data_IF_662011818199
#
_entry.id   IF_662011818199
#
_cell.length_a   1.000
_cell.length_b   1.000
_cell.length_c   1.000
_cell.angle_alpha   90.00
_cell.angle_beta   90.00
_cell.angle_gamma   90.00
#
_symmetry.space_group_name_H-M   'P 1'
#
loop_
_entity.id
_entity.type
_entity.pdbx_description
1 polymer ?
#
# COMPACT_ATOMS: atom_id res chain seq x y z
N UNK A 1 29.38 8.06 23.27
CA UNK A 1 30.08 7.39 21.98
C UNK A 1 29.08 7.68 21.06
N UNK A 2 28.85 8.14 19.87
CA UNK A 2 28.25 7.41 18.49
C UNK A 2 28.27 5.72 18.28
N UNK A 3 27.07 5.28 18.49
CA UNK A 3 27.31 3.80 17.93
C UNK A 3 27.29 4.05 16.64
N UNK A 4 28.06 2.79 16.59
CA UNK A 4 28.54 2.46 14.65
C UNK A 4 27.31 2.12 13.65
N UNK A 5 27.08 2.55 12.69
CA UNK A 5 25.56 2.24 12.26
C UNK A 5 25.99 0.64 11.99
N UNK A 6 24.79 -0.21 11.81
CA UNK A 6 25.13 -1.50 11.40
C UNK A 6 24.77 -1.50 10.30
N UNK A 7 25.74 -2.95 9.85
CA UNK A 7 24.99 -3.11 7.93
C UNK A 7 23.27 -4.07 8.26
N UNK A 8 23.03 -3.79 7.20
CA UNK A 8 21.70 -4.55 6.94
C UNK A 8 21.71 -4.98 5.92
N UNK A 9 21.21 -6.67 5.77
CA UNK A 9 20.73 -7.81 4.69
C UNK A 9 19.21 -8.06 4.82
N UNK A 10 18.50 -7.83 3.83
CA UNK A 10 17.34 -8.02 3.28
C UNK A 10 16.82 -8.88 2.57
N UNK A 11 16.86 -10.59 2.98
CA UNK A 11 16.59 -11.62 2.09
C UNK A 11 15.12 -11.59 1.43
N UNK A 12 15.58 -11.38 0.24
CA UNK A 12 14.41 -11.41 -0.83
C UNK A 12 14.17 -12.18 -1.97
N UNK A 13 15.29 -12.83 -2.31
CA UNK A 13 15.75 -14.09 -2.78
C UNK A 13 14.52 -15.36 -2.86
N UNK A 14 13.83 -15.89 -1.96
CA UNK A 14 12.54 -16.57 -1.70
C UNK A 14 11.90 -17.19 -2.84
N UNK A 15 11.82 -17.95 -3.33
CA UNK A 15 10.48 -18.24 -4.42
C UNK A 15 9.22 -18.14 -4.10
N UNK A 16 8.60 -18.40 -3.54
CA UNK A 16 7.43 -17.80 -2.64
C UNK A 16 6.05 -18.75 -3.16
N UNK A 17 6.73 -20.15 -3.51
CA UNK A 17 5.94 -21.29 -4.14
C UNK A 17 4.36 -21.00 -3.30
N UNK A 18 4.87 -20.82 -2.18
CA UNK A 18 3.08 -20.95 -1.41
C UNK A 18 1.77 -19.75 -1.80
N UNK A 19 2.16 -18.76 -2.77
CA UNK A 19 1.39 -17.56 -2.70
C UNK A 19 0.56 -17.76 -4.15
N UNK A 20 1.12 -19.20 -4.91
CA UNK A 20 0.63 -19.53 -6.24
C UNK A 20 0.45 -18.43 -7.10
N UNK A 21 1.26 -18.19 -7.53
CA UNK A 21 2.01 -16.75 -7.85
C UNK A 21 3.01 -16.54 -9.34
N UNK A 22 2.92 -16.00 -10.10
CA UNK A 22 3.76 -15.34 -11.46
C UNK A 22 4.72 -14.11 -10.89
N UNK A 23 4.19 -13.51 -9.69
CA UNK A 23 4.30 -12.51 -9.08
C UNK A 23 5.65 -12.82 -8.40
N UNK A 24 6.86 -12.59 -8.18
CA UNK A 24 7.76 -13.04 -6.66
C UNK A 24 7.08 -12.56 -5.31
N UNK A 25 7.23 -13.25 -4.27
CA UNK A 25 6.86 -12.74 -3.16
C UNK A 25 7.05 -11.52 -2.87
N UNK A 26 8.19 -11.16 -2.89
CA UNK A 26 8.57 -9.61 -2.33
C UNK A 26 7.86 -8.68 -2.67
N UNK A 27 7.75 -9.21 -4.36
CA UNK A 27 6.89 -7.78 -4.98
C UNK A 27 5.66 -8.05 -5.17
N UNK A 28 4.53 -8.56 -4.00
CA UNK A 28 3.31 -8.42 -4.20
C UNK A 28 2.81 -6.87 -3.53
N UNK A 29 2.03 -6.50 -4.22
CA UNK A 29 1.36 -5.38 -3.73
C UNK A 29 0.98 -5.37 -1.99
N UNK A 30 0.85 -4.47 -1.26
CA UNK A 30 0.42 -4.43 0.35
C UNK A 30 0.31 -2.95 0.37
N UNK A 31 -0.60 -2.85 0.93
CA UNK A 31 -1.41 -0.91 0.87
C UNK A 31 -0.42 -0.01 0.13
N UNK A 32 -0.51 0.44 -1.28
CA UNK A 32 0.33 1.03 -2.17
C UNK A 32 2.24 0.94 -2.03
N UNK A 33 2.80 -0.25 -1.56
CA UNK A 33 3.72 -0.63 -1.87
C UNK A 33 3.87 -2.01 -1.99
N UNK A 34 5.08 -2.58 -2.71
CA UNK A 34 5.36 -4.08 -2.37
C UNK A 34 5.67 -4.24 -0.86
N UNK A 35 5.67 -5.27 -0.87
CA UNK A 35 5.50 -6.29 0.58
C UNK A 35 7.10 -6.09 0.94
N UNK A 36 8.13 -6.15 0.46
CA UNK A 36 9.45 -6.03 0.76
C UNK A 36 10.26 -4.29 1.00
N UNK A 37 9.38 -3.47 0.35
CA UNK A 37 9.36 -2.23 1.03
C UNK A 37 9.14 -1.71 2.23
N UNK A 38 8.20 -2.39 3.13
CA UNK A 38 7.72 -2.36 4.21
C UNK A 38 8.82 -2.42 5.01
N UNK A 39 9.62 -3.56 4.85
CA UNK A 39 10.77 -3.93 5.47
C UNK A 39 12.43 -3.00 5.25
N UNK A 40 12.51 -2.80 4.00
CA UNK A 40 13.27 -1.91 3.45
C UNK A 40 12.81 -0.34 4.48
N UNK A 41 11.75 -0.09 4.70
CA UNK A 41 11.69 1.44 5.34
C UNK A 41 12.14 1.02 6.79
N UNK A 42 11.33 0.03 7.20
CA UNK A 42 11.66 -0.15 9.00
C UNK A 42 12.62 -0.59 8.85
N UNK A 43 13.94 -1.32 8.24
CA UNK A 43 15.31 -1.08 8.35
C UNK A 43 16.23 0.12 7.90
N UNK A 44 15.66 1.04 7.13
CA UNK A 44 16.35 1.86 6.73
C UNK A 44 16.21 3.13 7.68
N UNK A 45 14.82 3.13 8.66
CA UNK A 45 14.93 4.00 9.58
C UNK A 45 16.11 3.91 10.60
N UNK A 46 16.88 3.05 10.74
CA UNK A 46 18.02 2.34 11.44
C UNK A 46 19.39 3.06 11.08
N UNK A 47 19.31 3.63 9.87
CA UNK A 47 20.72 4.29 9.18
C UNK A 47 21.68 3.44 9.09
N UNK A 48 21.25 1.91 8.92
CA UNK A 48 22.22 1.26 8.30
C UNK A 48 23.26 1.52 7.06
N UNK A 49 24.37 1.27 7.20
CA UNK A 49 25.72 1.55 6.32
C UNK A 49 26.37 0.04 5.85
N UNK A 50 26.30 -0.48 5.02
CA UNK A 50 25.48 -0.44 3.97
C UNK A 50 24.28 -1.03 4.42
N UNK A 51 22.92 -0.77 3.35
CA UNK A 51 21.95 -1.71 3.51
C UNK A 51 21.83 -2.52 2.00
N UNK A 52 22.07 -4.01 2.18
CA UNK A 52 22.01 -4.26 1.02
C UNK A 52 20.16 -5.46 0.83
N UNK A 53 19.77 -5.66 -0.23
CA UNK A 53 18.93 -6.60 -0.53
C UNK A 53 19.76 -7.64 -1.53
N UNK A 54 19.38 -8.71 -0.95
CA UNK A 54 19.41 -10.23 -1.70
C UNK A 54 17.96 -10.60 -2.38
N UNK A 55 18.27 -10.31 -3.99
CA UNK A 55 17.37 -10.97 -4.38
C UNK A 55 17.52 -12.26 -5.54
N UNK A 56 16.54 -12.52 -6.41
CA UNK A 56 16.49 -13.61 -6.94
C UNK A 56 16.89 -13.08 -8.57
N UNK A 57 17.90 -13.54 -9.53
CA UNK A 57 18.22 -12.95 -10.74
C UNK A 57 16.70 -12.40 -11.57
N UNK A 58 15.33 -12.94 -11.66
CA UNK A 58 14.33 -12.85 -12.20
C UNK A 58 13.28 -10.75 -11.47
N UNK A 59 14.14 -11.07 -10.43
CA UNK A 59 13.70 -9.98 -9.55
C UNK A 59 14.55 -8.82 -9.34
N UNK A 60 15.41 -8.53 -9.93
CA UNK A 60 16.83 -8.25 -9.79
C UNK A 60 16.54 -6.80 -10.34
N UNK A 61 15.61 -5.95 -11.41
CA UNK A 61 15.38 -4.96 -11.54
C UNK A 61 13.83 -4.34 -10.99
N UNK A 62 13.21 -4.98 -10.09
CA UNK A 62 12.20 -4.07 -9.56
C UNK A 62 12.82 -3.66 -8.10
N UNK A 63 14.47 -4.04 -7.44
CA UNK A 63 15.37 -3.46 -6.88
C UNK A 63 16.25 -2.48 -7.49
N UNK A 64 15.79 -1.82 -8.37
CA UNK A 64 17.30 -0.57 -8.69
C UNK A 64 16.76 0.52 -8.30
N UNK A 65 17.64 0.95 -7.37
CA UNK A 65 18.19 2.08 -6.42
C UNK A 65 18.98 1.70 -5.38
N UNK A 66 18.18 0.23 -5.24
CA UNK A 66 18.73 -0.34 -3.62
C UNK A 66 20.77 -0.78 -4.09
N UNK A 67 21.22 -1.21 -3.12
CA UNK A 67 22.64 -1.81 -3.05
C UNK A 67 22.03 -3.53 -3.19
N UNK A 68 22.02 -4.25 -4.08
CA UNK A 68 21.74 -5.26 -4.68
C UNK A 68 22.90 -6.40 -4.85
N UNK A 69 22.41 -7.58 -4.14
CA UNK A 69 23.02 -9.08 -4.14
C UNK A 69 22.02 -10.18 -4.71
N UNK A 70 22.95 -10.88 -5.43
CA UNK A 70 22.11 -11.57 -6.32
C UNK A 70 22.56 -13.54 -5.72
N UNK A 71 20.94 -13.74 -5.53
CA UNK A 71 21.67 -15.36 -4.97
C UNK A 71 21.13 -15.90 -6.49
N UNK A 72 21.97 -16.57 -7.20
CA UNK A 72 21.67 -17.32 -8.44
C UNK A 72 21.35 -18.14 -8.35
N UNK A 73 21.20 -19.38 -7.53
CA UNK A 73 20.69 -20.69 -7.20
C UNK A 73 19.91 -20.18 -5.64
N UNK A 74 19.04 -21.03 -5.33
CA UNK A 74 17.70 -20.57 -4.20
C UNK A 74 18.41 -21.85 -3.76
N UNK A 75 19.13 -21.80 -2.29
CA UNK A 75 19.86 -23.04 -2.00
C UNK A 75 19.84 -23.02 -0.38
N UNK A 76 19.24 -22.15 0.17
CA UNK A 76 18.57 -21.48 1.63
C UNK A 76 19.07 -20.08 2.32
N UNK A 77 18.91 -19.82 3.22
CA UNK A 77 18.82 -18.69 4.09
C UNK A 77 20.32 -18.02 4.08
N UNK A 78 21.19 -19.08 4.91
CA UNK A 78 22.68 -19.06 4.28
C UNK A 78 23.25 -18.92 3.14
N UNK A 79 22.93 -19.24 2.15
CA UNK A 79 23.47 -19.05 1.16
C UNK A 79 22.94 -17.59 0.33
N UNK A 80 21.73 -17.32 0.34
CA UNK A 80 21.35 -15.52 0.36
C UNK A 80 21.47 -15.14 1.45
N UNK A 81 22.65 -14.86 2.45
CA UNK A 81 22.93 -14.11 3.44
C UNK A 81 24.60 -13.87 2.81
N UNK A 82 25.05 -15.17 2.64
CA UNK A 82 26.35 -15.20 1.78
C UNK A 82 26.61 -14.93 0.61
N UNK A 83 25.98 -14.48 -0.11
CA UNK A 83 25.61 -13.68 -1.55
C UNK A 83 25.75 -12.00 -0.97
N UNK A 84 25.83 -11.96 -0.55
CA UNK A 84 25.84 -10.25 0.37
C UNK A 84 27.04 -9.89 0.64
N UNK A 85 27.93 -10.66 0.75
CA UNK A 85 29.22 -10.89 1.48
C UNK A 85 30.50 -9.41 1.10
N UNK A 86 30.25 -9.79 -0.55
CA UNK A 86 30.87 -8.93 -1.23
C UNK A 86 30.89 -7.13 -1.34
N UNK A 87 29.36 -7.22 -0.81
CA UNK A 87 28.69 -5.53 -0.78
C UNK A 87 29.19 -5.35 0.67
N UNK A 88 29.20 -5.67 1.53
CA UNK A 88 30.07 -5.77 3.24
C UNK A 88 31.64 -6.07 3.65
N UNK A 89 32.23 -5.84 2.38
CA UNK A 89 33.46 -6.33 2.45
C UNK A 89 34.02 -4.96 3.32
N UNK A 90 34.89 -5.43 4.18
CA UNK A 90 35.71 -4.80 4.88
C UNK A 90 34.95 -4.03 6.11
N UNK A 91 33.25 -4.36 6.45
CA UNK A 91 32.49 -3.90 7.42
C UNK A 91 32.44 -5.08 8.59
N UNK A 92 33.06 -5.11 9.34
CA UNK A 92 33.65 -5.32 11.23
C UNK A 92 32.57 -5.16 12.39
N UNK A 93 31.66 -4.39 11.80
CA UNK A 93 30.66 -3.97 13.20
C UNK A 93 29.34 -5.19 12.91
N UNK A 94 28.32 -4.89 13.65
CA UNK A 94 26.81 -5.60 13.61
C UNK A 94 26.40 -5.57 12.55
N UNK A 95 26.10 -6.96 11.60
CA UNK A 95 25.26 -6.82 10.92
C UNK A 95 24.11 -7.53 11.21
N UNK A 96 22.81 -6.57 10.48
CA UNK A 96 21.31 -7.28 10.79
C UNK A 96 21.08 -7.76 9.46
N UNK A 97 20.10 -8.87 9.46
CA UNK A 97 20.12 -9.95 8.56
C UNK A 97 18.50 -10.07 9.08
N UNK A 98 17.37 -9.46 8.07
CA UNK A 98 16.09 -9.30 7.74
C UNK A 98 15.54 -10.31 6.87
N UNK A 99 14.42 -10.84 6.91
CA UNK A 99 13.67 -11.66 5.83
C UNK A 99 12.41 -10.43 5.06
N UNK A 100 13.12 -10.27 4.12
CA UNK A 100 11.68 -9.45 2.95
C UNK A 100 10.06 -10.10 3.12
N UNK A 101 9.70 -10.87 3.96
CA UNK A 101 8.76 -10.84 3.90
C UNK A 101 8.08 -10.40 5.07
N UNK A 102 8.56 -10.10 6.34
CA UNK A 102 8.23 -9.47 7.60
C UNK A 102 7.90 -8.06 7.39
N UNK A 103 6.70 -7.74 6.71
CA UNK A 103 5.85 -6.75 6.19
C UNK A 103 5.59 -6.10 7.42
N UNK A 104 5.23 -6.28 8.53
CA UNK A 104 4.65 -5.89 9.88
C UNK A 104 5.57 -5.16 10.69
N UNK A 105 7.11 -5.96 10.48
CA UNK A 105 8.02 -5.50 11.32
C UNK A 105 8.21 -3.81 11.04
N UNK A 106 8.59 -3.26 12.64
CA UNK A 106 8.78 -2.13 12.68
C UNK A 106 10.42 -1.78 13.27
N UNK A 107 10.54 -0.44 13.11
CA UNK A 107 12.28 0.30 13.55
C UNK A 107 12.05 0.27 14.36
N UNK A 108 11.05 0.19 16.04
CA UNK A 108 11.45 -0.07 17.11
C UNK A 108 11.69 -1.41 17.53
N UNK A 109 11.08 -2.50 16.89
CA UNK A 109 11.25 -3.75 18.04
C UNK A 109 12.94 -4.12 17.01
N UNK A 110 13.54 -3.82 15.66
CA UNK A 110 14.71 -3.87 15.02
C UNK A 110 15.60 -2.68 16.25
N UNK A 111 15.10 -1.74 16.58
CA UNK A 111 16.18 -1.32 17.46
C UNK A 111 16.35 -2.17 18.45
N UNK A 112 15.40 -2.45 19.21
CA UNK A 112 15.44 -3.16 20.27
C UNK A 112 16.19 -4.32 20.61
N UNK A 113 16.11 -4.76 19.20
CA UNK A 113 16.85 -6.33 19.03
C UNK A 113 18.68 -6.18 18.94
N UNK A 114 18.97 -4.21 18.40
CA UNK A 114 20.22 -4.41 18.33
C UNK A 114 20.90 -3.59 19.34
N UNK A 115 19.81 -3.64 20.33
CA UNK A 115 20.26 -2.85 21.60
C UNK A 115 20.40 -4.19 22.70
N UNK A 116 19.29 -5.28 22.36
CA UNK A 116 19.61 -6.47 23.13
C UNK A 116 21.31 -6.93 23.02
N UNK A 117 21.31 -6.98 21.17
CA UNK A 117 22.81 -7.64 20.71
C UNK A 117 24.18 -6.96 22.07
N UNK A 118 23.64 -5.41 21.65
CA UNK A 118 25.08 -4.87 22.58
C UNK A 118 25.04 -4.36 23.79
N UNK A 119 24.21 -5.30 24.07
CA UNK A 119 24.11 -5.07 25.70
C UNK A 119 24.53 -6.47 26.42
N UNK A 120 24.01 -7.14 25.64
CA UNK A 120 24.95 -8.43 25.99
C UNK A 120 26.09 -9.01 25.87
N UNK A 121 26.44 -8.04 24.32
CA UNK A 121 27.93 -8.07 23.84
C UNK A 121 28.00 -9.59 23.12
N UNK A 122 26.10 -9.86 22.61
CA UNK A 122 26.62 -11.24 22.00
C UNK A 122 26.83 -11.35 20.59
N UNK A 123 27.53 -12.24 20.53
CA UNK A 123 27.99 -12.66 18.55
C UNK A 123 26.87 -12.91 17.87
N UNK A 124 25.94 -13.41 18.33
CA UNK A 124 24.86 -13.47 17.24
C UNK A 124 23.16 -13.17 18.49
N UNK A 125 22.24 -12.47 17.82
CA UNK A 125 21.16 -12.31 18.36
C UNK A 125 19.97 -12.85 17.92
N UNK A 126 18.30 -13.35 18.13
CA UNK A 126 17.86 -14.16 17.37
C UNK A 126 16.67 -13.48 17.72
N UNK A 127 15.76 -13.23 16.78
CA UNK A 127 14.44 -12.23 17.33
C UNK A 127 13.19 -13.21 17.20
N UNK A 128 12.82 -13.62 18.07
CA UNK A 128 11.69 -14.76 18.46
C UNK A 128 10.46 -14.53 18.75
N UNK A 129 9.56 -15.32 18.82
CA UNK A 129 8.28 -14.64 19.38
C UNK A 129 7.42 -15.76 19.00
N UNK A 130 6.27 -15.59 19.88
CA UNK A 130 5.30 -16.76 20.20
C UNK A 130 3.74 -16.64 19.33
N UNK A 131 4.05 -16.59 18.27
CA UNK A 131 2.48 -16.99 17.31
C UNK A 131 1.26 -17.65 18.07
N UNK A 132 -0.16 -17.57 17.54
CA UNK A 132 -0.88 -17.96 17.88
C UNK A 132 -1.16 -19.72 17.40
N UNK A 133 -0.15 -19.94 16.13
CA UNK A 133 0.02 -20.94 15.36
C UNK A 133 1.70 -21.36 15.30
N UNK A 134 2.02 -22.06 16.39
CA UNK A 134 3.71 -22.42 15.78
C UNK A 134 4.25 -22.77 14.28
N UNK A 135 3.13 -23.31 13.82
CA UNK A 135 2.88 -23.73 12.55
C UNK A 135 4.82 -24.42 11.90
N UNK A 136 4.90 -24.01 10.87
CA UNK A 136 6.06 -23.98 10.00
C UNK A 136 7.21 -23.70 10.68
N UNK A 137 7.20 -22.43 11.56
CA UNK A 137 8.17 -21.83 12.22
C UNK A 137 9.31 -22.63 12.95
N UNK A 138 10.89 -21.99 12.58
CA UNK A 138 11.82 -23.21 13.53
C UNK A 138 11.45 -22.79 15.01
N UNK A 139 11.99 -23.80 15.50
CA UNK A 139 11.51 -23.85 17.21
C UNK A 139 12.95 -23.44 17.75
N UNK A 140 12.53 -22.61 18.68
CA UNK A 140 13.52 -22.12 19.96
C UNK A 140 13.94 -23.22 20.95
N UNK A 141 14.98 -23.76 20.88
CA UNK A 141 15.12 -24.72 21.82
C UNK A 141 16.14 -24.49 22.79
N UNK A 142 16.05 -24.28 24.48
CA UNK A 142 16.32 -23.61 25.30
C UNK A 142 16.87 -24.48 25.89
N UNK A 143 18.27 -24.68 26.35
CA UNK A 143 18.62 -25.56 27.74
C UNK A 143 18.05 -25.62 29.37
N UNK A 144 18.29 -26.37 29.89
CA UNK A 144 17.77 -26.36 31.22
C UNK A 144 18.24 -24.99 32.21
N UNK A 145 19.17 -24.19 31.72
CA UNK A 145 19.68 -22.73 32.34
C UNK A 145 18.43 -21.40 31.33
N UNK A 146 17.93 -21.98 30.48
CA UNK A 146 16.87 -21.22 29.84
C UNK A 146 17.93 -20.45 28.81
N UNK A 147 18.98 -20.59 28.40
CA UNK A 147 19.96 -19.92 26.92
C UNK A 147 19.50 -20.96 25.77
N UNK A 148 19.46 -19.95 24.85
CA UNK A 148 19.27 -20.95 23.50
C UNK A 148 20.52 -21.92 23.13
N UNK A 149 19.76 -23.53 23.08
CA UNK A 149 20.78 -24.34 22.38
C UNK A 149 20.68 -24.71 20.94
N UNK A 150 19.60 -24.29 20.54
CA UNK A 150 19.19 -24.43 18.80
C UNK A 150 18.18 -24.01 18.36
N UNK A 151 18.17 -23.42 17.24
CA UNK A 151 16.91 -23.64 16.62
C UNK A 151 16.95 -24.43 15.89
N UNK A 152 15.58 -25.42 15.85
CA UNK A 152 15.35 -26.54 15.16
C UNK A 152 14.27 -26.03 13.97
N UNK A 153 14.26 -26.52 12.71
CA UNK A 153 13.44 -25.84 12.19
C UNK A 153 12.07 -27.37 11.80
N UNK A 154 11.01 -26.37 11.59
CA UNK A 154 9.60 -27.52 12.09
C UNK A 154 9.64 -28.73 11.32
N UNK A 155 10.66 -29.03 10.21
CA UNK A 155 10.78 -30.46 8.97
C UNK A 155 11.84 -31.53 10.01
N UNK A 156 12.39 -30.83 10.58
CA UNK A 156 13.41 -31.81 11.17
C UNK A 156 13.26 -31.97 12.57
N UNK A 157 12.33 -31.22 13.15
CA UNK A 157 11.84 -30.98 14.72
C UNK A 157 11.34 -32.24 14.99
N UNK A 158 11.48 -32.54 15.93
CA UNK A 158 10.69 -33.84 16.84
C UNK A 158 9.74 -33.56 17.55
N UNK A 159 8.58 -34.45 17.62
CA UNK A 159 7.21 -34.25 18.18
C UNK A 159 7.08 -33.69 19.18
N UNK A 160 8.52 -34.02 20.70
CA UNK A 160 8.41 -33.00 21.88
C UNK A 160 8.51 -31.63 21.28
N UNK A 161 9.59 -31.95 20.19
CA UNK A 161 10.27 -29.90 19.97
C UNK A 161 8.79 -28.99 19.55
N UNK A 162 8.34 -30.02 18.24
CA UNK A 162 7.21 -29.09 17.84
C UNK A 162 5.71 -28.77 19.15
N UNK A 163 6.00 -28.76 20.34
CA UNK A 163 5.22 -28.18 21.11
C UNK A 163 5.49 -27.27 22.20
N UNK A 164 7.09 -26.73 21.33
CA UNK A 164 7.43 -25.33 21.69
C UNK A 164 6.64 -24.05 21.17
N UNK A 165 6.01 -23.03 21.81
CA UNK A 165 5.80 -22.31 21.04
C UNK A 165 6.44 -21.31 20.91
N UNK A 166 7.67 -21.13 21.01
CA UNK A 166 8.61 -19.92 20.81
C UNK A 166 9.12 -20.38 20.12
N UNK A 167 9.59 -19.69 18.65
CA UNK A 167 9.20 -19.35 17.43
C UNK A 167 10.33 -18.70 16.65
N UNK A 168 10.80 -18.71 15.93
CA UNK A 168 12.38 -17.99 15.49
C UNK A 168 11.42 -17.51 13.96
N UNK A 169 11.93 -16.31 14.63
CA UNK A 169 11.35 -15.11 13.07
C UNK A 169 12.17 -15.05 11.88
N UNK A 170 13.56 -15.71 11.82
CA UNK A 170 14.30 -15.15 10.49
C UNK A 170 14.89 -14.32 10.59
N UNK A 171 14.93 -13.23 11.70
CA UNK A 171 15.60 -12.14 11.59
C UNK A 171 16.58 -11.91 12.90
N UNK A 172 17.73 -11.78 12.66
CA UNK A 172 19.15 -11.88 13.07
C UNK A 172 19.88 -10.57 13.51
N UNK A 173 20.68 -10.71 14.68
CA UNK A 173 22.14 -9.50 14.65
C UNK A 173 22.88 -10.32 14.83
N UNK A 174 24.06 -9.97 13.86
CA UNK A 174 25.60 -10.81 14.09
C UNK A 174 26.85 -9.69 13.91
N UNK A 175 27.86 -10.32 14.86
CA UNK A 175 28.94 -9.97 14.41
C UNK A 175 29.54 -10.25 12.85
N UNK A 176 30.07 -9.35 12.20
CA UNK A 176 30.52 -9.24 11.16
C UNK A 176 31.39 -10.46 11.10
N UNK A 177 32.64 -10.45 11.61
CA UNK A 177 33.66 -11.01 11.95
C UNK A 177 33.54 -12.89 12.44
N UNK A 178 32.36 -13.35 12.99
CA UNK A 178 31.89 -14.33 13.30
C UNK A 178 30.61 -14.70 12.07
N UNK A 179 30.24 -14.10 11.53
CA UNK A 179 29.01 -14.59 10.64
C UNK A 179 29.59 -15.35 9.09
N UNK A 180 30.72 -13.97 8.96
CA UNK A 180 31.09 -14.95 7.71
C UNK A 180 31.98 -16.55 7.81
N UNK A 181 32.91 -16.49 8.83
CA UNK A 181 33.46 -17.94 8.97
C UNK A 181 31.62 -18.82 9.48
N UNK A 182 31.29 -18.44 9.68
CA UNK A 182 29.74 -19.59 10.23
C UNK A 182 28.85 -19.98 8.60
N UNK A 183 29.20 -19.25 8.39
CA UNK A 183 28.36 -19.29 6.81
C UNK A 183 29.27 -20.25 5.72
N UNK A 184 30.63 -19.75 5.98
CA UNK A 184 31.26 -20.90 5.11
C UNK A 184 31.21 -22.56 5.82
N UNK A 185 30.68 -22.88 7.03
CA UNK A 185 30.81 -23.85 7.13
C UNK A 185 29.43 -24.69 7.31
N UNK A 186 28.50 -23.90 6.53
CA UNK A 186 27.41 -24.52 6.21
C UNK A 186 27.24 -25.58 5.58
N UNK A 187 26.61 -26.72 5.77
CA UNK A 187 26.18 -28.01 5.09
C UNK A 187 24.79 -28.55 4.48
N UNK A 188 24.58 -28.75 3.56
CA UNK A 188 22.97 -29.39 2.96
C UNK A 188 22.39 -30.59 3.83
N UNK A 189 23.04 -30.67 5.44
CA UNK A 189 22.65 -32.13 5.74
C UNK A 189 21.35 -31.58 6.69
N UNK A 190 20.48 -31.50 5.81
CA UNK A 190 18.81 -31.18 6.47
C UNK A 190 17.77 -31.91 5.97
N UNK A 191 16.07 -31.96 6.29
CA UNK A 191 15.12 -32.82 5.63
C UNK A 191 15.01 -31.59 3.87
N UNK A 192 15.81 -30.68 3.90
CA UNK A 192 15.76 -29.82 2.51
C UNK A 192 16.58 -29.75 1.33
N UNK A 193 17.52 -30.31 2.35
CA UNK A 193 18.69 -30.67 1.12
C UNK A 193 19.40 -28.93 1.25
N UNK A 194 19.04 -27.53 2.53
CA UNK A 194 19.39 -26.43 1.97
C UNK A 194 20.31 -25.56 3.14
N UNK A 195 20.88 -24.73 2.89
CA UNK A 195 21.91 -24.23 3.88
C UNK A 195 20.87 -23.15 4.79
N UNK A 196 20.58 -23.72 5.71
CA UNK A 196 19.98 -22.47 6.94
C UNK A 196 20.84 -21.53 7.60
N UNK A 197 20.66 -20.58 7.36
CA UNK A 197 21.38 -19.58 8.73
C UNK A 197 20.86 -19.73 10.05
N UNK A 198 19.97 -21.12 10.29
CA UNK A 198 19.75 -21.29 11.79
C UNK A 198 20.86 -22.52 12.60
N UNK A 199 21.34 -22.87 11.29
CA UNK A 199 22.63 -23.50 11.50
C UNK A 199 23.90 -22.88 12.23
N UNK A 200 23.99 -21.35 11.80
CA UNK A 200 25.02 -21.05 11.53
C UNK A 200 24.75 -20.62 13.66
N UNK A 201 23.63 -20.76 13.73
CA UNK A 201 23.12 -19.65 15.27
C UNK A 201 23.72 -21.59 16.49
N UNK A 202 23.56 -22.62 15.82
CA UNK A 202 23.41 -23.59 16.65
C UNK A 202 25.11 -23.72 16.51
N UNK A 203 26.24 -23.56 15.30
CA UNK A 203 27.30 -23.55 15.77
C UNK A 203 27.93 -22.52 16.42
N UNK A 204 27.52 -21.41 16.64
CA UNK A 204 28.13 -20.63 17.36
C UNK A 204 27.73 -21.06 18.88
N UNK A 205 26.58 -21.29 19.33
CA UNK A 205 26.25 -22.02 20.23
C UNK A 205 27.44 -22.86 21.19
N UNK A 206 27.71 -23.91 19.89
CA UNK A 206 28.42 -25.02 19.80
C UNK A 206 29.63 -24.87 20.34
N UNK A 207 30.51 -23.27 19.72
CA UNK A 207 31.79 -23.26 20.09
C UNK A 207 32.00 -22.50 20.83
N UNK A 208 30.94 -22.31 21.72
CA UNK A 208 30.78 -21.59 23.21
C UNK A 208 31.09 -20.05 23.51
N UNK A 209 30.52 -19.69 22.17
CA UNK A 209 29.71 -17.92 21.93
C UNK A 209 28.32 -17.26 22.67
N UNK A 210 28.61 -16.74 22.66
CA UNK A 210 27.06 -16.06 23.35
C UNK A 210 26.43 -15.76 22.43
N UNK A 211 25.52 -15.96 22.44
CA UNK A 211 24.10 -15.99 22.13
C UNK A 211 22.76 -15.70 22.59
N UNK A 212 22.51 -14.44 22.04
CA UNK A 212 20.55 -13.87 22.60
C UNK A 212 19.71 -14.11 22.03
N UNK A 213 18.91 -14.04 23.02
CA UNK A 213 17.77 -13.87 22.31
C UNK A 213 16.49 -12.55 22.39
N UNK A 214 16.18 -12.46 21.75
CA UNK A 214 15.15 -10.99 21.87
C UNK A 214 13.85 -11.49 21.65
N UNK A 215 12.65 -11.63 22.52
CA UNK A 215 11.40 -12.38 22.59
C UNK A 215 10.45 -10.61 21.91
N UNK A 216 9.85 -10.85 21.02
CA UNK A 216 8.50 -9.90 20.23
C UNK A 216 7.70 -9.88 21.56
N UNK A 217 7.66 -8.65 21.95
CA UNK A 217 6.03 -8.07 22.39
C UNK A 217 4.69 -8.45 21.43
N UNK A 218 5.03 -8.33 20.97
CA UNK A 218 3.64 -8.54 19.75
C UNK A 218 4.08 -9.06 18.67
N UNK A 219 3.44 -10.78 18.87
CA UNK A 219 3.69 -11.74 17.92
C UNK A 219 3.43 -10.93 16.57
N UNK A 220 2.59 -10.22 15.90
CA UNK A 220 1.83 -9.62 14.49
C UNK A 220 3.19 -8.85 13.81
N UNK A 221 3.98 -8.37 14.72
CA UNK A 221 5.14 -7.53 14.19
C UNK A 221 6.42 -8.45 13.60
N UNK A 222 6.35 -9.81 14.01
CA UNK A 222 7.92 -10.86 13.58
C UNK A 222 7.12 -11.89 12.35
N UNK A 223 5.78 -11.94 12.28
CA UNK A 223 5.35 -13.04 11.16
C UNK A 223 5.79 -12.71 9.90
N UNK A 224 5.99 -13.57 9.21
CA UNK A 224 6.32 -14.04 7.86
C UNK A 224 4.95 -13.66 6.61
N UNK A 225 5.09 -13.02 5.95
CA UNK A 225 4.19 -13.38 4.57
C UNK A 225 4.36 -14.30 3.73
N UNK A 226 3.43 -15.68 3.25
CA UNK A 226 3.82 -16.78 2.53
C UNK A 226 3.19 -17.43 2.03
N UNK A 227 1.64 -17.08 2.62
CA UNK A 227 0.64 -16.92 1.95
C UNK A 227 -0.50 -15.70 1.45
N UNK A 228 -1.16 -16.20 0.39
CA UNK A 228 -2.29 -14.74 0.61
C UNK A 228 -3.35 -14.26 1.61
N UNK A 229 -3.26 -15.81 2.41
CA UNK A 229 -4.52 -15.50 3.80
C UNK A 229 -3.48 -14.88 4.67
N UNK A 230 -1.93 -15.29 5.12
CA UNK A 230 -1.44 -14.59 5.71
C UNK A 230 -0.88 -12.76 5.17
N UNK A 231 -0.90 -12.54 3.90
CA UNK A 231 -1.09 -10.89 2.92
C UNK A 231 -1.98 -10.46 3.98
N UNK A 232 -3.17 -11.09 3.65
CA UNK A 232 -4.45 -10.35 4.12
C UNK A 232 -4.49 -10.02 5.55
N UNK A 233 -3.96 -10.90 6.18
CA UNK A 233 -3.91 -10.52 7.99
C UNK A 233 -2.61 -9.22 7.83
N UNK A 234 -1.81 -9.88 7.53
CA UNK A 234 -0.83 -8.04 7.46
C UNK A 234 -1.01 -6.71 7.05
N UNK A 235 -1.78 -7.19 5.75
CA UNK A 235 -2.15 -5.92 5.23
C UNK A 235 -3.23 -5.23 6.56
N UNK A 236 -4.48 -6.16 6.76
CA UNK A 236 -4.95 -5.26 7.90
C UNK A 236 -4.53 -4.55 9.24
N UNK A 237 -3.31 -5.87 10.28
CA UNK A 237 -2.58 -4.91 10.88
C UNK A 237 -1.96 -3.77 10.44
N UNK A 238 -1.07 -3.80 9.31
CA UNK A 238 -1.04 -2.32 8.65
C UNK A 238 -2.13 -1.24 8.71
N UNK A 239 -3.20 -1.36 7.72
CA UNK A 239 -4.30 -0.78 8.01
C UNK A 239 -4.67 -0.20 9.14
N UNK A 240 -4.89 -0.74 10.43
CA UNK A 240 -4.86 -0.74 11.72
C UNK A 240 -4.13 0.24 12.48
N UNK A 241 -2.65 0.18 12.05
CA UNK A 241 -1.55 1.15 12.69
C UNK A 241 -1.33 2.25 11.95
N UNK A 242 -1.74 2.51 10.20
CA UNK A 242 -1.37 3.87 8.98
C UNK A 242 -2.97 4.34 10.12
N UNK A 243 -4.29 4.03 10.39
CA UNK A 243 -5.45 4.20 10.57
C UNK A 243 -5.43 4.82 11.80
N UNK A 244 -4.60 4.21 12.76
CA UNK A 244 -4.18 4.67 14.41
C UNK A 244 -3.60 5.62 14.13
N UNK A 245 -2.38 5.90 13.52
CA UNK A 245 -1.64 7.32 13.00
C UNK A 245 -2.30 8.41 12.93
N UNK A 246 -3.34 8.07 11.76
CA UNK A 246 -3.98 9.23 11.56
C UNK A 246 -4.91 10.04 12.37
N UNK A 247 -5.43 8.85 12.90
CA UNK A 247 -6.56 9.80 14.49
C UNK A 247 -5.92 10.02 15.25
N UNK A 248 -4.65 9.75 15.67
CA UNK A 248 -3.57 10.53 16.61
C UNK A 248 -3.32 12.21 16.02
N UNK A 249 -3.44 12.04 15.13
CA UNK A 249 -3.06 13.28 14.48
C UNK A 249 -4.29 14.17 14.28
N UNK A 250 -5.03 13.83 14.61
CA UNK A 250 -6.52 14.53 14.58
C UNK A 250 -7.67 14.35 13.64
N UNK A 251 -6.96 13.44 12.47
CA UNK A 251 -8.14 12.84 11.74
C UNK A 251 -9.18 11.94 12.23
N UNK A 252 -10.65 12.33 12.22
CA UNK A 252 -11.92 11.30 12.45
C UNK A 252 -12.07 10.28 11.32
N UNK A 253 -11.55 8.93 11.85
CA UNK A 253 -11.66 8.20 11.13
C UNK A 253 -13.25 6.95 11.60
N UNK A 254 -14.49 7.40 11.01
CA UNK A 254 -15.52 6.37 11.63
C UNK A 254 -15.94 4.91 11.93
N UNK A 255 -15.30 4.39 10.87
CA UNK A 255 -15.00 2.55 11.10
C UNK A 255 -13.81 2.75 10.19
N UNK A 256 -12.88 2.22 11.07
CA UNK A 256 -11.36 2.13 10.97
C UNK A 256 -11.32 0.72 10.56
N UNK A 257 -11.69 -1.05 10.70
CA UNK A 257 -11.66 -1.65 10.13
C UNK A 257 -12.45 -1.59 8.62
N UNK A 258 -13.07 -1.05 8.45
CA UNK A 258 -13.42 -0.32 6.66
C UNK A 258 -12.32 0.53 5.41
N UNK A 259 -11.95 1.33 6.63
CA UNK A 259 -11.36 2.23 5.88
C UNK A 259 -10.11 1.83 5.60
N UNK A 260 -9.59 1.76 4.37
CA UNK A 260 -8.02 1.93 3.58
C UNK A 260 -7.36 2.84 3.43
N UNK A 261 -6.34 2.84 3.77
CA UNK A 261 -5.49 4.37 3.61
C UNK A 261 -4.17 3.83 3.20
N UNK A 262 -3.25 4.31 1.74
CA UNK A 262 -2.09 3.78 1.63
C UNK A 262 -0.95 4.93 2.85
N UNK A 263 0.05 4.58 2.87
CA UNK A 263 1.04 5.32 3.58
C UNK A 263 1.31 6.53 2.93
N UNK A 264 1.13 7.13 1.82
CA UNK A 264 1.51 8.06 1.38
C UNK A 264 0.45 8.84 1.35
N UNK A 265 -0.89 8.39 1.45
CA UNK A 265 -2.24 10.02 1.62
C UNK A 265 -1.72 10.66 3.06
N UNK A 266 -2.17 11.78 2.91
CA UNK A 266 -1.88 13.18 3.92
C UNK A 266 -3.36 13.06 4.45
N UNK A 267 -3.41 13.00 5.55
CA UNK A 267 -5.09 13.92 6.02
C UNK A 267 -4.95 14.74 7.41
N UNK A 268 -5.82 16.03 6.88
CA UNK A 268 -4.99 17.19 7.80
C UNK A 268 -6.27 16.81 8.73
N UNK A 269 -5.98 17.75 10.20
CA UNK A 269 -6.55 17.56 11.39
C UNK A 269 -8.23 17.91 11.04
N UNK A 270 -9.43 17.52 11.49
CA UNK A 270 -10.88 17.98 11.68
C UNK A 270 -11.21 17.19 10.81
N UNK A 271 -10.46 16.54 9.22
CA UNK A 271 -11.34 16.06 8.26
C UNK A 271 -11.62 14.66 8.90
N UNK A 272 -13.19 14.22 8.33
CA UNK A 272 -14.06 13.06 8.55
C UNK A 272 -13.74 12.18 7.45
N UNK A 273 -13.60 10.49 7.78
CA UNK A 273 -13.34 9.42 6.86
C UNK A 273 -14.59 8.90 7.01
N UNK A 274 -15.46 8.45 6.65
CA UNK A 274 -16.53 7.80 6.77
C UNK A 274 -16.20 5.73 5.53
N UNK A 275 -17.18 5.22 6.78
CA UNK A 275 -17.17 4.01 6.35
C UNK A 275 -16.78 3.50 5.08
N UNK A 276 -16.17 2.37 4.51
CA UNK A 276 -15.88 2.09 3.44
C UNK A 276 -15.14 2.33 2.72
N UNK A 277 -14.46 3.42 2.94
CA UNK A 277 -13.53 4.49 1.99
C UNK A 277 -12.07 3.89 1.87
N UNK A 278 -11.74 4.41 0.54
CA UNK A 278 -10.20 3.94 0.41
C UNK A 278 -9.41 4.93 -0.36
N UNK A 279 -8.40 5.33 0.06
CA UNK A 279 -7.30 6.25 -0.20
C UNK A 279 -6.22 6.25 -0.76
N UNK A 280 -5.77 6.51 -1.82
CA UNK A 280 -5.15 5.76 -2.34
C UNK A 280 -3.48 6.78 -3.17
N UNK A 281 -2.45 6.35 -2.93
CA UNK A 281 -1.52 7.16 -3.94
C UNK A 281 -1.15 8.29 -2.67
N UNK A 282 -1.08 9.69 -3.79
CA UNK A 282 -0.42 10.82 -3.45
C UNK A 282 -1.52 11.58 -2.78
N UNK A 283 -2.98 10.49 -2.53
CA UNK A 283 -4.30 11.69 -2.31
C UNK A 283 -3.81 12.29 -0.81
N UNK A 284 -4.74 13.74 -0.65
CA UNK A 284 -4.75 14.73 0.28
C UNK A 284 -5.77 14.94 0.55
N UNK A 285 -6.66 14.89 2.18
CA UNK A 285 -7.53 15.49 2.55
C UNK A 285 -7.38 16.39 3.20
N UNK A 286 -7.74 17.86 3.29
CA UNK A 286 -8.16 18.94 3.76
C UNK A 286 -8.69 18.93 5.39
N UNK A 287 -8.47 20.23 6.10
CA UNK A 287 -9.17 20.22 7.43
C UNK A 287 -11.60 20.18 6.85
N UNK A 288 -11.75 19.87 7.82
CA UNK A 288 -13.25 20.00 7.89
C UNK A 288 -13.77 19.04 6.27
N UNK A 289 -12.89 18.59 5.73
CA UNK A 289 -13.69 17.76 4.85
C UNK A 289 -14.47 16.50 4.95
N UNK A 290 -15.68 15.93 4.64
CA UNK A 290 -16.11 14.80 4.95
C UNK A 290 -16.20 13.75 3.78
N UNK A 291 -15.51 12.97 3.63
CA UNK A 291 -15.31 11.78 3.02
C UNK A 291 -15.93 10.80 2.75
N UNK A 292 -16.84 9.75 2.21
CA UNK A 292 -17.37 8.86 2.09
C UNK A 292 -18.51 8.94 2.47
N UNK A 293 -19.46 7.81 2.51
CA UNK A 293 -19.54 6.26 2.61
C UNK A 293 -18.90 5.62 1.19
N UNK A 294 -18.15 4.79 0.94
CA UNK A 294 -17.95 4.18 -0.57
C UNK A 294 -17.09 5.08 -1.19
N UNK A 295 -16.64 5.67 -0.63
CA UNK A 295 -15.64 6.71 -1.87
C UNK A 295 -14.30 6.01 -1.93
N UNK A 296 -13.28 5.97 -3.51
CA UNK A 296 -12.27 5.67 -3.92
C UNK A 296 -11.56 6.66 -4.44
N UNK A 297 -10.48 7.42 -3.67
CA UNK A 297 -9.93 8.39 -4.02
C UNK A 297 -8.47 7.51 -4.28
N UNK A 298 -7.42 8.57 -5.58
CA UNK A 298 -6.26 8.00 -5.87
C UNK A 298 -6.02 9.31 -6.39
N UNK A 299 -4.84 9.78 -6.20
CA UNK A 299 -3.69 10.97 -6.61
C UNK A 299 -4.78 11.83 -6.51
N UNK A 300 -5.62 12.28 -5.55
CA UNK A 300 -6.37 13.38 -5.77
C UNK A 300 -6.07 14.74 -5.02
N UNK A 301 -7.12 15.83 -4.88
CA UNK A 301 -6.54 16.64 -3.65
C UNK A 301 -8.37 17.07 -3.20
N UNK A 302 -8.17 16.74 -2.13
CA UNK A 302 -9.79 16.89 -1.37
C UNK A 302 -9.33 18.45 -0.38
N UNK A 303 -9.74 19.33 -0.65
CA UNK A 303 -9.53 20.85 -0.08
C UNK A 303 -10.18 20.96 0.97
N UNK A 304 -10.79 21.80 1.62
CA UNK A 304 -11.16 22.21 2.94
C UNK A 304 -12.80 22.41 2.72
N UNK A 305 -13.18 21.87 4.03
CA UNK A 305 -14.41 22.07 3.91
C UNK A 305 -15.15 21.19 2.85
N UNK A 306 -15.17 20.27 2.04
CA UNK A 306 -15.28 19.74 0.53
C UNK A 306 -16.32 18.41 0.99
N UNK A 307 -17.34 18.24 0.41
CA UNK A 307 -18.15 16.89 0.68
C UNK A 307 -17.74 16.11 -0.34
N UNK A 308 -17.84 14.63 0.24
CA UNK A 308 -17.27 13.54 -0.97
C UNK A 308 -18.63 12.17 -0.97
N UNK A 309 -19.37 12.04 -1.76
CA UNK A 309 -19.66 10.66 -1.40
C UNK A 309 -21.37 10.95 -1.30
N UNK A 310 -22.40 10.08 -1.01
CA UNK A 310 -21.30 8.36 -1.00
C UNK A 310 -21.06 7.85 -2.48
N UNK A 311 -20.40 6.38 -2.67
CA UNK A 311 -20.05 6.08 -4.00
C UNK A 311 -19.70 6.74 -5.23
N UNK A 312 -18.62 7.69 -4.90
CA UNK A 312 -17.53 8.45 -6.07
C UNK A 312 -16.46 7.86 -6.16
N UNK A 313 -15.93 8.50 -7.06
CA UNK A 313 -14.52 7.67 -7.66
C UNK A 313 -13.72 8.79 -8.03
N UNK A 314 -13.06 9.44 -7.06
CA UNK A 314 -12.14 10.15 -7.03
C UNK A 314 -10.80 9.98 -8.12
N UNK A 315 -10.38 9.66 -9.26
CA UNK A 315 -9.29 9.49 -10.24
C UNK A 315 -8.14 10.68 -10.26
N UNK A 316 -6.55 9.84 -10.85
CA UNK A 316 -5.80 10.52 -10.63
C UNK A 316 -5.54 12.34 -11.35
N UNK A 317 -5.26 13.09 -10.50
CA UNK A 317 -5.31 14.84 -11.24
C UNK A 317 -6.67 15.19 -11.03
N UNK A 318 -7.38 14.87 -10.25
CA UNK A 318 -9.12 15.47 -9.21
C UNK A 318 -8.48 16.27 -8.42
N UNK A 319 -8.68 17.96 -8.53
CA UNK A 319 -8.67 18.56 -7.67
C UNK A 319 -10.00 19.23 -7.14
N UNK A 320 -10.75 19.43 -5.71
CA UNK A 320 -11.94 19.48 -5.48
C UNK A 320 -11.75 21.03 -4.26
N UNK A 321 -11.68 22.20 -4.87
CA UNK A 321 -11.29 23.33 -4.50
C UNK A 321 -12.06 23.42 -2.84
N UNK A 322 -12.08 24.25 -2.44
CA UNK A 322 -12.52 24.91 -0.88
C UNK A 322 -14.30 25.39 -0.98
N UNK A 323 -15.09 24.07 0.08
CA UNK A 323 -16.13 24.01 0.17
C UNK A 323 -17.01 23.24 -1.24
N UNK A 324 -16.24 22.47 -2.21
CA UNK A 324 -16.41 22.32 -3.73
C UNK A 324 -17.41 20.45 -3.34
N UNK A 325 -18.75 20.16 -3.50
CA UNK A 325 -19.07 18.89 -3.53
C UNK A 325 -19.07 18.10 -4.65
N UNK A 326 -18.72 16.45 -4.69
CA UNK A 326 -18.83 15.79 -5.17
C UNK A 326 -19.83 14.56 -4.51
N UNK A 327 -20.90 14.64 -5.00
CA UNK A 327 -22.17 13.89 -4.71
C UNK A 327 -22.23 12.33 -4.84
N UNK A 328 -23.48 11.86 -4.82
CA UNK A 328 -23.82 10.55 -5.20
C UNK A 328 -23.35 9.65 -6.55
N UNK A 329 -22.57 8.72 -6.58
CA UNK A 329 -22.52 8.10 -8.25
C UNK A 329 -22.23 8.97 -8.88
N UNK A 330 -20.62 9.86 -8.38
CA UNK A 330 -20.09 11.03 -9.08
C UNK A 330 -18.76 10.57 -9.55
N UNK A 331 -18.09 10.42 -10.53
CA UNK A 331 -16.72 9.75 -11.05
C UNK A 331 -16.29 11.40 -11.63
N UNK A 332 -14.95 11.61 -11.39
CA UNK A 332 -13.98 12.38 -11.45
C UNK A 332 -12.38 12.25 -11.63
N UNK A 333 -12.29 12.61 -13.07
CA UNK A 333 -10.55 12.31 -13.12
C UNK A 333 -10.50 14.05 -14.06
N UNK A 334 -8.71 13.77 -13.80
CA UNK A 334 -7.85 14.83 -14.64
C UNK A 334 -8.36 16.36 -14.54
N UNK A 335 -9.51 16.87 -13.59
CA UNK A 335 -10.45 17.72 -13.50
C UNK A 335 -10.40 18.74 -12.23
N UNK A 336 -10.60 19.80 -12.22
CA UNK A 336 -10.51 21.45 -10.95
C UNK A 336 -12.06 21.29 -11.15
N UNK A 337 -12.53 21.05 -9.79
CA UNK A 337 -13.61 21.69 -9.35
C UNK A 337 -13.70 22.96 -8.78
N UNK A 338 -14.11 24.00 -8.95
CA UNK A 338 -13.90 25.55 -8.35
C UNK A 338 -14.93 25.15 -7.22
N UNK A 339 -14.05 26.11 -6.36
CA UNK A 339 -14.63 26.43 -5.02
C UNK A 339 -16.46 26.58 -4.83
N UNK A 340 -16.72 25.92 -3.69
CA UNK A 340 -18.30 26.28 -3.22
C UNK A 340 -18.88 25.11 -4.61
N UNK A 341 -18.73 25.01 -5.70
CA UNK A 341 -19.21 24.10 -6.67
C UNK A 341 -19.39 22.81 -6.47
N UNK A 342 -20.95 22.40 -7.16
CA UNK A 342 -21.34 21.40 -6.56
C UNK A 342 -21.50 20.44 -8.23
N UNK A 343 -21.19 19.16 -8.02
CA UNK A 343 -21.36 18.15 -8.60
C UNK A 343 -22.04 17.07 -8.42
N UNK A 344 -23.68 17.07 -7.69
CA UNK A 344 -23.96 16.40 -6.60
C UNK A 344 -24.85 14.85 -6.98
N UNK A 345 -24.79 14.25 -8.03
CA UNK A 345 -25.40 13.32 -8.80
C UNK A 345 -24.96 12.89 -10.31
N UNK A 346 -24.88 11.52 -10.32
CA UNK A 346 -24.42 10.39 -11.34
C UNK A 346 -24.08 11.31 -12.44
N UNK A 347 -22.63 12.14 -12.10
CA UNK A 347 -21.97 12.63 -13.40
C UNK A 347 -20.87 12.18 -13.97
N UNK A 348 -19.99 12.21 -14.84
CA UNK A 348 -19.10 12.23 -15.40
C UNK A 348 -18.56 13.45 -15.42
N UNK A 349 -17.32 13.73 -14.96
CA UNK A 349 -16.44 14.84 -15.19
C UNK A 349 -14.65 14.41 -15.39
N UNK A 350 -14.44 14.32 -16.70
CA UNK A 350 -13.27 14.20 -17.04
C UNK A 350 -12.48 15.12 -18.02
N UNK A 351 -11.66 15.12 -17.72
CA UNK A 351 -10.59 16.30 -18.15
C UNK A 351 -11.07 17.67 -18.60
N UNK A 352 -11.58 18.63 -17.18
CA UNK A 352 -12.51 19.43 -17.38
C UNK A 352 -11.68 20.63 -16.52
N UNK A 353 -12.42 21.72 -16.17
CA UNK A 353 -11.85 22.80 -15.52
C UNK A 353 -13.54 23.49 -15.34
N UNK A 354 -14.00 23.55 -13.92
CA UNK A 354 -15.17 24.49 -13.56
C UNK A 354 -15.07 25.11 -12.56
N UNK A 355 -15.50 26.52 -12.88
CA UNK A 355 -15.32 27.56 -11.90
C UNK A 355 -16.15 27.80 -10.80
N UNK A 356 -15.65 28.31 -9.79
CA UNK A 356 -16.46 28.55 -8.30
C UNK A 356 -18.11 29.16 -8.81
N UNK A 357 -18.62 28.59 -7.68
CA UNK A 357 -20.27 28.54 -7.35
C UNK A 357 -20.73 28.00 -8.40
N UNK A 358 -20.52 27.52 -9.11
CA UNK A 358 -21.13 26.35 -10.39
C UNK A 358 -22.02 25.28 -9.68
N UNK A 359 -22.98 24.75 -10.69
CA UNK A 359 -23.95 23.57 -10.48
C UNK A 359 -24.30 22.84 -11.33
N UNK A 360 -23.42 21.53 -11.36
CA UNK A 360 -23.86 20.63 -11.93
C UNK A 360 -24.81 19.96 -11.54
N UNK A 361 -26.21 19.50 -12.45
CA UNK A 361 -27.31 18.92 -12.33
C UNK A 361 -26.69 17.67 -12.69
N UNK A 362 -27.98 16.62 -12.25
CA UNK A 362 -27.42 15.38 -12.49
C UNK A 362 -27.16 14.68 -13.81
N UNK A 363 -26.68 13.67 -14.07
CA UNK A 363 -26.29 13.14 -15.12
C UNK A 363 -25.90 13.99 -16.11
N UNK A 364 -24.57 15.13 -15.94
CA UNK A 364 -23.71 15.67 -16.61
C UNK A 364 -22.78 15.04 -17.18
N UNK A 365 -22.29 15.05 -18.15
CA UNK A 365 -20.80 14.45 -18.85
C UNK A 365 -20.21 15.22 -19.80
N UNK A 366 -18.84 15.16 -18.94
CA UNK A 366 -18.25 15.67 -20.41
C UNK A 366 -17.02 14.73 -20.72
N UNK A 367 -17.75 14.93 -22.59
CA UNK A 367 -17.48 14.37 -23.69
C UNK A 367 -15.98 14.48 -24.27
N UNK A 368 -14.97 13.72 -23.46
CA UNK A 368 -13.51 14.06 -23.69
C UNK A 368 -12.73 13.06 -24.50
N UNK A 369 -13.26 12.06 -24.63
CA UNK A 369 -12.49 10.63 -25.57
C UNK A 369 -12.63 11.33 -27.15
N UNK A 370 -11.88 11.68 -27.87
CA UNK A 370 -12.39 12.00 -29.52
C UNK A 370 -12.17 10.72 -29.99
N UNK A 371 -14.05 10.69 -31.02
CA UNK A 371 -13.74 9.41 -31.70
C UNK A 371 -12.60 8.60 -32.85
N UNK A 372 -11.68 9.25 -32.99
CA UNK A 372 -10.61 9.51 -33.99
C UNK A 372 -9.40 8.81 -32.49
N UNK A 373 -8.89 7.51 -33.51
CA UNK A 373 -8.17 6.60 -32.21
C UNK A 373 -6.67 8.04 -32.66
N UNK A 374 -5.81 7.85 -32.07
CA UNK A 374 -4.44 8.96 -31.64
C UNK A 374 -4.51 10.23 -31.65
N UNK A 375 -6.07 11.03 -31.42
CA UNK A 375 -6.40 12.28 -30.88
C UNK A 375 -5.88 12.56 -29.56
N UNK A 376 -5.75 13.97 -29.18
CA UNK A 376 -5.76 14.11 -27.49
C UNK A 376 -6.74 14.11 -27.30
N UNK A 377 -6.96 14.12 -26.28
CA UNK A 377 -8.47 13.88 -25.54
C UNK A 377 -8.65 15.77 -25.63
N UNK A 378 -10.36 15.90 -25.58
CA UNK A 378 -10.54 17.34 -25.17
C UNK A 378 -10.55 17.89 -24.15
N UNK A 379 -10.29 19.25 -23.77
CA UNK A 379 -10.72 19.61 -22.82
C UNK A 379 -11.89 20.36 -22.49
N UNK A 380 -13.27 20.38 -21.45
CA UNK A 380 -14.48 21.14 -21.05
C UNK A 380 -13.71 22.17 -19.91
N UNK A 381 -13.85 23.66 -20.35
CA UNK A 381 -13.81 24.55 -19.64
C UNK A 381 -15.50 25.32 -19.52
N UNK A 382 -15.83 25.20 -17.98
CA UNK A 382 -17.43 25.34 -17.42
C UNK A 382 -16.37 27.10 -16.40
N UNK A 383 -17.23 28.06 -16.78
CA UNK A 383 -17.28 28.91 -15.99
C UNK A 383 -17.86 29.00 -14.74
N UNK A 384 -17.82 30.40 -13.91
CA UNK A 384 -18.41 30.88 -12.39
C UNK A 384 -19.78 31.17 -12.60
N UNK A 385 -20.62 30.56 -11.65
CA UNK A 385 -21.65 30.86 -11.32
C UNK A 385 -22.78 29.56 -12.15
N UNK A 386 -22.55 29.00 -13.11
CA UNK A 386 -22.92 28.35 -14.63
C UNK A 386 -24.12 26.92 -13.71
N UNK A 387 -24.61 27.11 -14.29
CA UNK A 387 -26.09 26.44 -13.69
C UNK A 387 -26.12 25.39 -15.40
N UNK A 388 -26.43 23.91 -14.99
CA UNK A 388 -26.83 23.37 -16.09
C UNK A 388 -27.59 22.56 -15.25
N UNK A 389 -28.74 22.26 -16.32
CA UNK A 389 -29.65 21.11 -16.52
C UNK A 389 -29.35 20.16 -16.14
N UNK A 390 -30.29 18.81 -15.64
CA UNK A 390 -29.90 17.66 -16.01
C UNK A 390 -29.84 17.09 -17.27
N UNK A 391 -28.94 16.09 -17.48
CA UNK A 391 -28.82 15.04 -18.70
C UNK A 391 -28.08 15.80 -19.66
N UNK A 392 -27.06 16.44 -19.61
CA UNK A 392 -26.27 17.22 -20.54
C UNK A 392 -25.00 16.58 -20.92
N UNK A 393 -24.87 16.99 -22.19
CA UNK A 393 -23.07 16.33 -22.67
C UNK A 393 -22.38 17.59 -23.07
N UNK A 394 -21.24 17.91 -22.78
CA UNK A 394 -20.53 18.63 -23.24
C UNK A 394 -19.49 18.00 -24.24
N UNK A 395 -19.44 18.44 -25.35
CA UNK A 395 -18.80 17.49 -26.23
C UNK A 395 -17.28 18.30 -26.32
N UNK A 396 -16.23 17.88 -25.67
CA UNK A 396 -14.88 18.43 -25.60
C UNK A 396 -14.43 18.71 -27.01
N UNK A 397 -13.40 19.90 -27.64
CA UNK A 397 -13.18 20.99 -26.41
C UNK A 397 -14.76 21.89 -26.30
N UNK A 398 -14.72 22.29 -25.65
CA UNK A 398 -16.27 22.87 -25.44
C UNK A 398 -16.19 24.37 -24.44
N UNK A 399 -16.26 25.86 -24.34
CA UNK A 399 -16.08 26.61 -23.49
C UNK A 399 -17.56 27.12 -23.13
N UNK A 400 -17.93 27.01 -21.65
CA UNK A 400 -19.10 27.82 -21.38
C UNK A 400 -18.60 28.80 -20.03
N UNK A 401 -18.94 29.83 -20.80
CA UNK A 401 -18.77 31.41 -19.97
C UNK A 401 -20.12 31.60 -18.70
N UNK A 402 -19.04 32.21 -18.01
CA UNK A 402 -19.43 32.67 -16.52
C UNK A 402 -21.03 32.90 -16.51
N UNK A 403 -21.73 32.89 -16.19
CA UNK A 403 -23.03 33.07 -15.47
C UNK A 403 -24.28 32.43 -16.39
N UNK A 404 -23.49 31.57 -17.00
CA UNK A 404 -24.17 30.99 -18.59
C UNK A 404 -25.35 30.03 -17.58
N UNK A 405 -26.51 29.82 -18.53
CA UNK A 405 -27.32 28.54 -18.14
C UNK A 405 -27.38 27.29 -19.18
N UNK A 406 -27.78 25.72 -18.78
CA UNK A 406 -27.90 24.56 -19.66
C UNK A 406 -28.93 24.38 -19.78
N UNK A 407 -29.89 24.66 -20.66
CA UNK A 407 -31.00 23.85 -20.73
C UNK A 407 -30.71 22.04 -20.31
N UNK A 408 -31.84 22.04 -19.70
CA UNK A 408 -31.78 20.01 -19.54
C UNK A 408 -31.91 19.12 -20.65
N UNK A 409 -31.06 18.22 -20.55
CA UNK A 409 -30.99 17.25 -21.72
C UNK A 409 -30.75 17.93 -23.14
N UNK A 410 -29.49 19.03 -22.87
CA UNK A 410 -29.05 19.35 -24.60
C UNK A 410 -27.58 18.44 -24.57
N UNK A 411 -27.14 18.72 -25.75
CA UNK A 411 -25.74 17.89 -26.29
C UNK A 411 -25.43 19.82 -26.94
N UNK A 412 -24.30 19.82 -26.19
CA UNK A 412 -23.24 21.22 -26.55
C UNK A 412 -22.00 20.99 -26.68
N UNK A 413 -22.07 21.28 -28.17
CA UNK A 413 -20.54 21.06 -28.82
C UNK A 413 -20.22 22.47 -29.38
N UNK A 414 -20.59 23.38 -29.44
CA UNK A 414 -20.27 24.66 -29.46
C UNK A 414 -20.08 26.11 -28.25
N UNK A 415 -19.11 26.84 -28.35
CA UNK A 415 -18.72 26.97 -26.96
C UNK A 415 -20.06 28.44 -26.59
N UNK A 416 -20.32 28.57 -25.65
CA UNK A 416 -21.40 28.95 -24.93
C UNK A 416 -21.22 30.71 -23.79
N UNK A 417 -21.89 31.66 -24.81
CA UNK A 417 -21.30 32.87 -24.22
C UNK A 417 -21.69 33.22 -22.86
N UNK A 418 -20.65 34.08 -21.98
CA UNK A 418 -21.38 34.11 -20.79
C UNK A 418 -22.99 35.35 -20.71
N UNK A 419 -23.24 34.52 -19.54
CA UNK A 419 -25.03 35.52 -19.14
C UNK A 419 -25.84 34.61 -20.58
N UNK A 420 -25.36 33.75 -21.46
CA UNK A 420 -26.67 33.02 -22.72
C UNK A 420 -27.08 31.74 -21.82
N UNK A 421 -28.22 31.94 -22.27
CA UNK A 421 -28.86 30.21 -21.99
C UNK A 421 -28.73 29.28 -23.63
N UNK A 422 -28.35 28.19 -23.13
CA UNK A 422 -27.68 27.08 -24.23
C UNK A 422 -28.76 25.76 -24.31
N UNK A 423 -29.45 25.91 -25.47
CA UNK A 423 -30.27 24.73 -25.64
C UNK A 423 -29.92 23.90 -26.98
N UNK A 424 -29.77 23.01 -26.25
CA UNK A 424 -29.43 21.48 -27.74
C UNK A 424 -29.80 20.08 -27.76
N UNK A 425 -31.00 20.83 -27.76
CA UNK A 425 -32.59 19.52 -28.10
C UNK A 425 -33.92 19.67 -28.83
N UNK A 426 -34.23 19.03 -29.47
CA UNK A 426 -35.20 18.92 -30.34
C UNK A 426 -36.29 19.69 -29.29
N UNK A 427 -37.32 20.33 -29.66
CA UNK A 427 -38.60 20.74 -29.42
C UNK A 427 -39.41 19.15 -28.88
N UNK A 428 -40.09 19.53 -27.70
CA UNK A 428 -40.73 18.57 -27.84
C UNK A 428 -42.05 18.18 -28.71
N UNK A 429 -42.81 17.59 -29.42
CA UNK A 429 -43.89 17.23 -30.06
C UNK A 429 -44.88 16.23 -29.34
N UNK A 430 -46.35 16.57 -28.74
CA UNK A 430 -47.05 15.89 -28.52
C UNK A 430 -48.05 15.47 -29.28
N UNK A 431 -48.31 13.88 -29.35
CA UNK A 431 -48.69 13.04 -30.48
C UNK A 431 -50.46 12.65 -29.66
N UNK A 432 -51.37 13.50 -29.39
CA UNK A 432 -52.72 13.41 -29.23
C UNK A 432 -53.32 11.75 -29.82
N UNK A 433 -53.86 11.30 -29.03
CA UNK A 433 -54.15 9.74 -29.38
C UNK A 433 -53.03 8.95 -29.73
N UNK A 434 -52.29 9.00 -29.43
CA UNK A 434 -51.35 7.96 -30.15
C UNK A 434 -51.51 6.49 -29.11
N UNK A 435 -51.16 6.76 -28.51
CA UNK A 435 -51.37 5.16 -27.37
C UNK A 435 -53.37 4.68 -27.91
N UNK A 436 -53.85 5.44 -27.57
CA UNK A 436 -55.62 4.93 -27.95
C UNK A 436 -55.28 3.88 -29.51
N UNK A 437 -54.89 5.28 -30.89
CA UNK A 437 -54.65 4.71 -32.24
C UNK A 437 -53.92 2.87 -31.90
N UNK A 438 -52.71 2.93 -31.08
CA UNK A 438 -51.89 1.79 -31.23
C UNK A 438 -52.80 0.73 -30.49
N UNK A 439 -53.27 0.71 -29.36
CA UNK A 439 -54.22 -0.21 -29.07
C UNK A 439 -55.31 -0.94 -30.01
N UNK A 440 -56.04 -0.02 -30.84
CA UNK A 440 -57.18 -0.02 -31.58
C UNK A 440 -56.61 -0.32 -32.99
N UNK A 441 -55.33 -0.82 -33.39
CA UNK A 441 -54.65 -2.12 -34.26
C UNK A 441 -54.04 -2.93 -33.88
N UNK A 442 -54.25 -3.49 -32.34
CA UNK A 442 -53.67 -4.17 -31.88
C UNK A 442 -54.62 -5.20 -31.46
N UNK A 443 -56.17 -4.71 -31.70
CA UNK A 443 -57.28 -5.46 -31.22
C UNK A 443 -57.80 -5.91 -32.46
N UNK A 444 -57.38 -5.51 -33.91
CA UNK A 444 -57.66 -5.81 -35.05
C UNK A 444 -57.04 -7.40 -35.73
#
# INVERSE_FOLDING_TARGET
MTQTPPAAIILAAGLGTRMHSATPKHLHPLLGRRLADWVIEAVRALGPEPLVVVTSPDAREAFEGETIAVQETPRGTGDATAAARASLKGFDGDVLVVTGDAATITSELLAALLETHRSAGATATVLSFEPPDPGAYGRIVRNGGGALQAIVEARDASEQELQIREVNSSIYVFEAAKLWPALERLTPQNAQGELYLTDTVRDLVAAGERVAVHMADDATEAEGVNTRAELAAAAAVLRDRINHGHMLAGATIVDPATTWIDPSVALEPDCTIQPFTVLRGGTRVAAGADVGPHVVAVDAEIGSDTLVGPFCYLRPGTVLETGAKAGAFVEIKNSRIGERTKVPHQSYIGDAEIGADTNIAAGNITVNLPHQPGKPKGRTTIGRNVRTGVHNAFVAPVEVGDDAWIGAGSVITEDVPPESLAVGRARQENKEGYVRRKREQEDE
#
